data_IF_885859420871
#
_entry.id   IF_885859420871
#
_cell.length_a   1.000
_cell.length_b   1.000
_cell.length_c   1.000
_cell.angle_alpha   90.00
_cell.angle_beta   90.00
_cell.angle_gamma   90.00
#
_symmetry.space_group_name_H-M   'P 1'
#
loop_
_entity.id
_entity.type
_entity.pdbx_description
1 polymer ?
#
# COMPACT_ATOMS: atom_id res chain seq x y z
N UNK A 1 -16.87 4.90 52.69
CA UNK A 1 -15.95 5.14 52.16
C UNK A 1 -14.91 6.14 51.23
N UNK A 2 -14.04 6.62 51.37
CA UNK A 2 -12.86 7.29 51.04
C UNK A 2 -12.30 7.93 49.48
N UNK A 3 -12.72 8.43 48.96
CA UNK A 3 -12.35 9.42 47.51
C UNK A 3 -10.35 9.01 46.94
N UNK A 4 -9.92 7.90 46.67
CA UNK A 4 -8.64 8.10 46.45
C UNK A 4 -8.32 8.32 44.78
N UNK A 5 -7.37 9.16 44.36
CA UNK A 5 -6.66 9.75 43.30
C UNK A 5 -5.99 8.16 42.74
N UNK A 6 -6.50 7.86 41.62
CA UNK A 6 -5.27 6.96 40.75
C UNK A 6 -4.50 7.00 39.67
N UNK A 7 -3.48 6.45 39.33
CA UNK A 7 -2.91 7.02 37.66
C UNK A 7 -3.10 6.42 36.68
N UNK A 8 -3.44 6.39 35.67
CA UNK A 8 -3.31 5.43 34.55
C UNK A 8 -2.07 5.10 33.72
N UNK A 9 -1.98 3.99 33.15
CA UNK A 9 -0.49 4.08 32.71
C UNK A 9 0.01 4.64 31.41
N UNK A 10 -1.12 5.34 31.03
CA UNK A 10 -0.76 6.56 30.25
C UNK A 10 -0.99 8.23 30.60
N UNK A 11 -0.83 7.81 32.31
CA UNK A 11 -0.69 9.06 32.42
C UNK A 11 -1.75 10.32 33.32
N UNK A 12 -3.21 9.57 32.37
CA UNK A 12 -4.47 10.30 33.29
C UNK A 12 -4.75 9.68 34.31
N UNK A 13 -5.46 10.76 35.28
CA UNK A 13 -5.81 10.31 36.70
C UNK A 13 -7.12 11.04 36.71
N UNK A 14 -7.75 9.22 37.96
CA UNK A 14 -9.27 9.83 37.95
C UNK A 14 -9.54 9.12 39.49
N UNK A 15 -10.70 9.07 40.13
CA UNK A 15 -10.57 9.04 41.32
C UNK A 15 -11.61 8.03 41.92
N UNK A 16 -11.69 6.75 42.68
CA UNK A 16 -12.37 5.44 43.26
C UNK A 16 -12.92 5.90 44.57
N UNK A 17 -13.81 5.12 44.86
CA UNK A 17 -14.24 5.18 46.28
C UNK A 17 -13.84 3.74 46.70
N UNK A 18 -12.39 4.55 47.64
CA UNK A 18 -12.19 3.06 48.90
C UNK A 18 -12.88 2.68 49.64
N UNK A 19 -12.27 1.23 50.41
CA UNK A 19 -13.22 1.06 52.01
C UNK A 19 -12.27 0.67 52.78
N UNK A 20 -11.36 1.84 53.25
CA UNK A 20 -10.22 1.73 54.21
C UNK A 20 -10.55 0.52 55.53
N UNK A 21 -11.45 -0.07 55.52
CA UNK A 21 -11.70 -1.12 56.58
C UNK A 21 -12.17 -2.58 56.45
N UNK A 22 -12.82 -2.63 54.79
CA UNK A 22 -12.79 -3.83 54.07
C UNK A 22 -11.89 -4.46 52.76
N UNK A 23 -11.57 -3.21 52.47
CA UNK A 23 -10.45 -3.55 51.25
C UNK A 23 -11.12 -3.29 49.86
N UNK A 24 -12.42 -2.91 49.79
CA UNK A 24 -13.21 -3.05 48.71
C UNK A 24 -13.20 -1.84 48.35
N UNK A 25 -13.45 -1.93 46.36
CA UNK A 25 -13.21 -0.72 45.84
C UNK A 25 -14.13 -0.51 45.05
N UNK A 26 -14.79 0.78 44.88
CA UNK A 26 -15.94 1.22 44.09
C UNK A 26 -15.35 1.65 42.64
N UNK A 27 -15.71 1.20 41.89
CA UNK A 27 -14.99 1.82 40.01
C UNK A 27 -16.24 2.31 39.29
N UNK A 28 -16.93 3.42 39.16
CA UNK A 28 -17.28 4.22 37.92
C UNK A 28 -17.32 3.36 36.37
N UNK A 29 -18.05 2.97 35.44
CA UNK A 29 -18.35 2.63 34.42
C UNK A 29 -16.33 2.65 33.57
N UNK A 30 -16.47 1.62 33.20
CA UNK A 30 -15.01 1.51 32.23
C UNK A 30 -13.99 2.21 33.48
N UNK A 31 -14.02 2.34 34.71
CA UNK A 31 -12.62 2.92 35.41
C UNK A 31 -11.72 1.33 35.60
N UNK A 32 -12.46 0.41 36.47
CA UNK A 32 -11.74 -0.66 36.76
C UNK A 32 -10.91 -1.15 35.41
N UNK A 33 -10.98 -1.08 33.98
CA UNK A 33 -10.49 -1.09 33.08
C UNK A 33 -8.72 -0.63 32.79
N UNK A 34 -8.71 0.72 33.34
CA UNK A 34 -7.86 1.56 33.33
C UNK A 34 -7.21 1.86 34.66
N UNK A 35 -7.24 1.14 35.58
CA UNK A 35 -6.25 1.11 36.62
C UNK A 35 -5.49 0.07 36.46
N UNK A 36 -3.85 0.58 36.97
CA UNK A 36 -3.37 -0.11 36.75
C UNK A 36 -2.56 -1.19 37.69
N UNK A 37 -1.65 -2.20 37.35
CA UNK A 37 -1.40 -3.08 38.78
C UNK A 37 -0.66 -2.75 39.83
N UNK A 38 -0.29 -1.80 40.04
CA UNK A 38 0.46 -1.34 40.89
C UNK A 38 -0.18 -0.23 41.79
N UNK A 39 -1.36 0.53 40.95
CA UNK A 39 -2.14 1.24 41.73
C UNK A 39 -2.99 0.36 42.67
N UNK A 40 -3.18 -0.66 41.98
CA UNK A 40 -3.90 -1.45 43.11
C UNK A 40 -3.00 -2.35 44.84
N UNK A 41 -1.72 -2.23 44.39
CA UNK A 41 -0.92 -2.68 45.77
C UNK A 41 -0.98 -0.88 46.39
N UNK A 42 -0.80 0.39 46.41
CA UNK A 42 -1.04 1.90 46.88
C UNK A 42 -2.35 0.99 47.37
N UNK A 43 -3.68 0.87 46.86
CA UNK A 43 -5.01 0.86 47.22
C UNK A 43 -4.75 0.00 48.51
N UNK A 44 -4.15 -1.22 48.25
CA UNK A 44 -4.33 -2.47 49.54
C UNK A 44 -3.64 -1.60 50.49
N UNK A 45 -2.73 -1.07 50.71
CA UNK A 45 -2.04 -0.10 51.77
C UNK A 45 -2.50 0.71 52.91
N UNK A 46 -3.66 0.88 51.97
CA UNK A 46 -4.78 2.38 52.29
C UNK A 46 -5.58 1.14 53.60
N UNK A 47 -5.84 -0.33 53.15
CA UNK A 47 -6.74 -0.85 53.85
C UNK A 47 -5.95 -0.78 55.28
N UNK A 48 -6.79 -0.84 56.81
CA UNK A 48 -6.72 -1.25 57.27
C UNK A 48 -7.92 -2.74 57.92
N UNK A 49 -7.45 -3.82 57.90
CA UNK A 49 -8.54 -5.14 58.29
C UNK A 49 -8.73 -5.34 59.58
N UNK A 50 -10.26 -5.22 60.15
CA UNK A 50 -10.13 -5.57 61.14
C UNK A 50 -9.94 -6.87 61.66
N UNK A 51 -9.08 -7.61 63.38
CA UNK A 51 -8.89 -8.45 63.50
C UNK A 51 -10.26 -9.57 63.71
N UNK A 52 -11.44 -9.23 63.87
CA UNK A 52 -12.54 -10.22 63.65
C UNK A 52 -13.00 -10.18 62.20
N UNK A 53 -13.21 -11.23 61.93
CA UNK A 53 -14.06 -11.57 61.01
C UNK A 53 -15.74 -11.08 61.12
N UNK A 54 -16.16 -10.14 60.07
CA UNK A 54 -17.47 -9.83 60.22
C UNK A 54 -18.41 -10.87 59.39
N UNK A 55 -19.08 -11.60 60.14
CA UNK A 55 -19.68 -12.60 59.72
C UNK A 55 -21.18 -12.90 59.22
N UNK A 56 -21.57 -11.46 58.52
CA UNK A 56 -22.70 -11.21 58.06
C UNK A 56 -22.79 -10.16 56.82
N UNK A 57 -22.61 -11.26 55.69
CA UNK A 57 -22.96 -10.23 54.26
C UNK A 57 -24.04 -9.92 53.79
N UNK A 58 -24.15 -7.96 54.84
CA UNK A 58 -25.06 -7.13 54.24
C UNK A 58 -25.11 -7.34 52.78
N UNK A 59 -26.50 -7.08 52.17
CA UNK A 59 -26.25 -7.00 50.85
C UNK A 59 -25.69 -5.91 50.40
N UNK A 60 -24.79 -5.97 49.58
CA UNK A 60 -23.90 -4.98 48.77
C UNK A 60 -24.74 -3.97 48.28
N UNK A 61 -25.08 -2.35 48.79
CA UNK A 61 -25.58 -1.29 47.69
C UNK A 61 -24.64 -0.60 47.28
N UNK A 62 -25.43 -0.38 46.37
CA UNK A 62 -24.22 1.30 45.34
C UNK A 62 -24.57 1.68 46.18
N UNK A 63 -23.00 2.61 45.88
CA UNK A 63 -22.74 3.70 47.10
C UNK A 63 -23.43 5.37 46.33
N UNK A 64 -23.39 5.01 44.96
CA UNK A 64 -24.10 6.32 44.20
C UNK A 64 -25.68 6.58 44.31
N UNK A 65 -26.34 5.52 44.16
CA UNK A 65 -27.81 4.89 43.70
C UNK A 65 -28.84 3.94 44.48
N UNK A 66 -28.17 3.42 45.73
CA UNK A 66 -28.46 2.47 46.93
C UNK A 66 -28.94 1.45 45.86
N UNK A 67 -28.52 1.29 45.29
CA UNK A 67 -29.38 -0.13 43.82
C UNK A 67 -28.62 -1.42 44.85
N UNK A 68 -29.59 -2.89 44.76
CA UNK A 68 -28.57 -4.33 45.27
C UNK A 68 -27.25 -4.03 43.94
N UNK A 69 -26.24 -4.39 44.79
CA UNK A 69 -25.55 -4.97 43.25
C UNK A 69 -25.68 -6.50 43.23
N UNK A 70 -25.73 -6.99 41.94
CA UNK A 70 -25.23 -8.35 41.13
C UNK A 70 -23.78 -8.89 40.94
N UNK A 71 -23.83 -10.09 41.27
CA UNK A 71 -22.39 -10.88 40.49
C UNK A 71 -22.28 -10.16 38.78
N UNK A 72 -21.03 -9.86 39.13
CA UNK A 72 -20.99 -9.44 37.25
C UNK A 72 -19.87 -10.70 36.87
N UNK A 73 -20.48 -11.46 35.28
CA UNK A 73 -19.54 -12.44 34.58
C UNK A 73 -19.38 -11.39 33.36
N UNK A 74 -17.95 -11.43 33.00
CA UNK A 74 -17.55 -11.37 31.24
C UNK A 74 -16.63 -11.89 31.17
N UNK A 75 -16.61 -11.80 29.66
CA UNK A 75 -15.69 -12.99 29.09
C UNK A 75 -14.24 -12.39 29.27
N UNK A 76 -14.08 -11.39 30.30
CA UNK A 76 -13.08 -10.95 30.84
C UNK A 76 -12.45 -10.99 31.95
N UNK A 77 -13.56 -11.43 32.65
CA UNK A 77 -13.43 -11.89 34.49
C UNK A 77 -13.28 -13.46 34.44
N UNK A 78 -11.65 -13.75 35.68
CA UNK A 78 -11.61 -15.16 35.46
C UNK A 78 -12.57 -16.04 36.26
N UNK A 79 -12.80 -16.85 35.84
CA UNK A 79 -13.48 -17.91 37.04
C UNK A 79 -13.68 -17.79 37.95
N UNK A 80 -12.32 -17.41 38.57
CA UNK A 80 -12.33 -17.58 40.06
C UNK A 80 -12.27 -15.86 40.93
N UNK A 81 -12.86 -15.06 40.06
CA UNK A 81 -12.82 -13.84 40.32
C UNK A 81 -14.43 -13.22 40.46
N UNK A 82 -14.51 -12.53 41.77
CA UNK A 82 -15.89 -12.50 42.17
C UNK A 82 -16.20 -10.79 42.15
N UNK A 83 -16.63 -10.01 40.80
CA UNK A 83 -17.02 -8.76 41.10
C UNK A 83 -18.27 -8.53 41.37
N UNK A 84 -18.59 -7.28 41.30
CA UNK A 84 -20.10 -7.08 41.36
C UNK A 84 -20.11 -6.05 41.03
N UNK A 85 -21.82 -5.69 40.34
CA UNK A 85 -21.96 -4.55 39.57
C UNK A 85 -23.29 -4.13 39.78
N UNK A 86 -23.46 -2.54 39.53
CA UNK A 86 -25.10 -1.89 39.79
C UNK A 86 -25.61 -2.29 38.38
N UNK A 87 -26.41 -2.77 37.87
CA UNK A 87 -27.47 -2.47 36.83
C UNK A 87 -27.76 -0.99 36.45
N UNK A 88 -28.04 0.08 37.52
CA UNK A 88 -28.60 1.29 37.00
C UNK A 88 -27.89 2.40 36.73
N UNK A 89 -26.16 2.57 37.66
CA UNK A 89 -25.10 3.45 37.34
C UNK A 89 -24.06 2.85 36.49
N UNK A 90 -24.29 0.90 36.28
CA UNK A 90 -22.64 -0.15 35.82
C UNK A 90 -21.76 0.70 36.61
N UNK A 91 -21.38 0.76 37.82
CA UNK A 91 -20.09 0.80 38.08
C UNK A 91 -20.50 -0.25 38.64
N UNK A 92 -18.87 -0.78 39.24
CA UNK A 92 -18.50 -2.04 39.68
C UNK A 92 -17.97 -1.83 41.24
N UNK A 93 -18.19 -3.00 41.82
CA UNK A 93 -17.54 -3.59 43.12
C UNK A 93 -16.39 -4.54 43.05
N UNK A 94 -14.89 -4.40 43.30
CA UNK A 94 -14.31 -5.27 43.64
C UNK A 94 -13.62 -5.65 44.96
N UNK A 95 -13.55 -6.22 45.63
CA UNK A 95 -12.98 -7.00 46.59
C UNK A 95 -11.44 -6.85 46.29
N UNK A 96 -10.60 -6.76 47.57
CA UNK A 96 -9.42 -5.98 47.26
C UNK A 96 -8.69 -7.49 46.73
N UNK A 97 -9.17 -8.74 47.31
CA UNK A 97 -8.40 -9.86 46.58
C UNK A 97 -8.98 -10.35 44.99
N UNK A 98 -10.31 -10.07 44.80
CA UNK A 98 -10.81 -10.07 43.34
C UNK A 98 -10.24 -9.49 42.10
N UNK A 99 -9.86 -7.90 43.22
CA UNK A 99 -9.27 -6.70 42.50
C UNK A 99 -7.95 -7.03 41.96
N UNK A 100 -7.21 -7.37 42.58
CA UNK A 100 -5.34 -7.87 42.47
C UNK A 100 -5.83 -9.27 41.68
N UNK A 101 -6.43 -10.25 41.61
CA UNK A 101 -6.75 -11.89 40.62
C UNK A 101 -6.86 -10.92 39.27
N UNK A 102 -8.02 -10.01 39.40
CA UNK A 102 -8.71 -9.29 37.80
C UNK A 102 -7.51 -8.82 37.30
N UNK A 103 -6.19 -8.03 37.84
CA UNK A 103 -5.91 -7.27 37.08
C UNK A 103 -4.35 -8.06 36.79
N UNK A 104 -4.13 -8.90 37.81
CA UNK A 104 -2.90 -9.73 37.45
C UNK A 104 -3.01 -11.36 36.13
N UNK A 105 -4.16 -11.06 35.72
CA UNK A 105 -4.11 -11.90 35.25
C UNK A 105 -4.62 -10.96 33.63
N UNK A 106 -5.02 -9.51 33.65
CA UNK A 106 -5.01 -8.94 32.50
C UNK A 106 -3.72 -8.98 32.45
N UNK A 107 -2.59 -8.33 33.32
CA UNK A 107 -1.12 -8.07 33.17
C UNK A 107 -0.68 -8.90 32.19
N UNK A 108 -0.76 -10.52 32.69
CA UNK A 108 0.16 -11.66 32.17
C UNK A 108 -1.02 -11.75 30.74
N UNK A 109 -2.18 -11.75 30.11
CA UNK A 109 -2.52 -12.10 29.25
C UNK A 109 -1.76 -11.04 27.90
N UNK A 110 -1.92 -9.65 28.41
CA UNK A 110 -1.28 -8.17 27.72
C UNK A 110 0.47 -8.74 27.33
N UNK A 111 0.97 -9.16 28.24
CA UNK A 111 2.39 -9.29 28.09
C UNK A 111 2.90 -10.64 27.38
N UNK A 112 2.00 -11.85 27.22
CA UNK A 112 1.91 -12.42 26.49
C UNK A 112 2.00 -12.37 25.06
N UNK A 113 0.69 -11.30 24.40
CA UNK A 113 0.60 -10.78 23.30
C UNK A 113 2.05 -10.33 22.71
N UNK A 114 2.26 -9.25 23.59
CA UNK A 114 3.41 -8.35 23.19
C UNK A 114 4.62 -8.96 23.16
N UNK A 115 4.45 -9.61 23.38
CA UNK A 115 5.84 -10.97 23.26
C UNK A 115 6.21 -11.93 21.52
N UNK A 116 4.32 -12.30 21.62
CA UNK A 116 4.00 -12.88 20.67
C UNK A 116 4.42 -11.76 18.84
N UNK A 117 3.98 -10.58 19.27
CA UNK A 117 3.75 -9.76 18.24
C UNK A 117 5.32 -9.08 17.83
N UNK A 118 6.07 -9.51 18.58
CA UNK A 118 7.66 -8.94 18.18
C UNK A 118 8.17 -10.08 17.61
N UNK A 119 7.45 -11.40 18.09
CA UNK A 119 8.59 -12.52 16.91
C UNK A 119 7.68 -12.47 15.83
N UNK A 120 6.25 -12.33 15.14
CA UNK A 120 5.48 -12.58 14.01
C UNK A 120 5.19 -11.01 13.59
N UNK A 121 6.17 -10.27 12.98
CA UNK A 121 5.32 -8.91 12.21
C UNK A 121 4.41 -8.89 11.64
N UNK A 122 3.18 -7.92 11.59
CA UNK A 122 2.06 -8.30 10.51
C UNK A 122 2.50 -8.29 9.54
N UNK A 123 2.49 -9.27 8.91
CA UNK A 123 2.42 -10.30 7.12
C UNK A 123 2.12 -8.97 6.30
N UNK A 124 1.84 -7.80 6.62
CA UNK A 124 1.70 -6.69 5.58
C UNK A 124 3.46 -6.39 5.29
N UNK A 125 3.96 -6.12 6.40
CA UNK A 125 5.26 -5.64 6.37
C UNK A 125 6.38 -6.43 5.38
N UNK A 126 5.99 -7.84 5.19
CA UNK A 126 6.92 -8.98 4.77
C UNK A 126 5.85 -8.98 2.92
N UNK A 127 4.45 -8.57 3.09
CA UNK A 127 4.49 -9.12 1.63
C UNK A 127 4.27 -7.94 0.79
N UNK A 128 4.47 -6.90 1.32
CA UNK A 128 4.51 -5.63 0.58
C UNK A 128 5.69 -5.35 -0.31
N UNK A 129 6.94 -5.66 0.57
CA UNK A 129 8.18 -5.34 -0.02
C UNK A 129 8.62 -6.30 -0.90
N UNK A 130 7.95 -7.72 -0.92
CA UNK A 130 8.17 -9.14 -2.11
C UNK A 130 7.46 -8.53 -3.22
N UNK A 131 6.18 -8.17 -2.20
CA UNK A 131 5.02 -7.98 -4.01
C UNK A 131 5.93 -6.99 -4.75
N UNK A 132 5.87 -5.80 -4.48
CA UNK A 132 6.89 -4.84 -4.99
C UNK A 132 7.95 -5.27 -5.41
N UNK A 133 9.27 -5.69 -5.31
CA UNK A 133 9.65 -6.50 -5.46
C UNK A 133 9.80 -7.57 -6.97
N UNK A 134 8.96 -8.04 -7.17
CA UNK A 134 8.25 -8.72 -7.99
C UNK A 134 7.59 -8.19 -9.54
N UNK A 135 6.96 -7.29 -8.39
CA UNK A 135 6.23 -6.23 -9.75
C UNK A 135 7.15 -5.58 -10.62
N UNK A 136 8.79 -5.20 -9.65
CA UNK A 136 9.68 -4.45 -10.56
C UNK A 136 10.40 -5.65 -11.31
N UNK A 137 10.64 -6.64 -11.03
CA UNK A 137 11.31 -7.68 -11.61
C UNK A 137 9.98 -7.86 -13.36
N UNK A 138 8.77 -8.19 -12.62
CA UNK A 138 7.98 -8.70 -14.16
C UNK A 138 7.94 -7.33 -14.96
N UNK A 139 7.62 -5.73 -14.77
CA UNK A 139 8.13 -5.09 -15.71
C UNK A 139 9.38 -4.62 -15.99
N UNK A 140 10.69 -4.83 -15.43
CA UNK A 140 11.54 -4.65 -16.01
C UNK A 140 11.79 -6.09 -17.25
N UNK A 141 11.59 -7.15 -16.84
CA UNK A 141 11.35 -8.55 -18.04
C UNK A 141 10.94 -7.73 -19.15
N UNK A 142 9.39 -7.26 -18.95
CA UNK A 142 8.22 -7.03 -20.17
C UNK A 142 8.90 -6.01 -20.88
N UNK A 143 9.63 -4.81 -20.45
CA UNK A 143 10.49 -3.65 -21.29
C UNK A 143 11.54 -4.15 -21.78
N UNK A 144 12.23 -4.89 -21.05
CA UNK A 144 13.70 -5.52 -22.00
C UNK A 144 13.06 -6.38 -23.31
N UNK A 145 12.34 -6.94 -23.05
CA UNK A 145 11.78 -8.19 -24.00
C UNK A 145 11.08 -7.34 -25.36
N UNK A 146 10.12 -6.45 -24.99
CA UNK A 146 9.42 -5.14 -25.73
C UNK A 146 10.68 -4.59 -26.50
N UNK A 147 11.95 -4.01 -25.82
CA UNK A 147 12.80 -3.33 -26.50
C UNK A 147 13.21 -4.55 -27.74
N UNK A 148 13.74 -5.67 -27.00
CA UNK A 148 14.43 -6.63 -28.28
C UNK A 148 13.83 -6.94 -29.48
N UNK A 149 12.12 -6.98 -29.32
CA UNK A 149 11.31 -7.12 -30.45
C UNK A 149 11.22 -5.87 -31.40
N UNK A 150 11.18 -4.71 -30.95
CA UNK A 150 11.43 -3.46 -31.60
C UNK A 150 12.82 -3.61 -32.35
N UNK A 151 13.97 -3.93 -31.86
CA UNK A 151 14.87 -4.02 -32.93
C UNK A 151 15.36 -4.89 -33.47
N UNK A 152 14.84 -6.23 -33.38
CA UNK A 152 14.58 -7.10 -34.64
C UNK A 152 13.56 -6.85 -35.24
N UNK A 153 12.68 -6.46 -35.59
CA UNK A 153 11.58 -5.46 -36.24
C UNK A 153 12.61 -4.88 -37.36
N UNK A 154 13.34 -3.97 -37.02
CA UNK A 154 14.15 -2.80 -37.53
C UNK A 154 14.71 -3.33 -38.48
N UNK A 155 15.44 -4.42 -37.80
CA UNK A 155 16.79 -5.32 -37.76
C UNK A 155 16.16 -5.69 -39.49
N UNK A 156 14.96 -6.98 -39.08
CA UNK A 156 14.28 -7.30 -40.52
C UNK A 156 13.76 -6.62 -41.34
N UNK A 157 13.15 -5.00 -41.25
CA UNK A 157 13.37 -4.61 -42.37
C UNK A 157 14.32 -3.38 -43.54
N UNK A 158 15.27 -3.48 -42.53
CA UNK A 158 16.54 -3.13 -42.97
C UNK A 158 17.25 -4.06 -44.28
N UNK A 159 17.25 -5.50 -43.44
CA UNK A 159 17.59 -6.55 -43.95
C UNK A 159 16.99 -6.64 -45.41
N UNK A 160 15.81 -6.25 -45.73
CA UNK A 160 14.94 -6.67 -46.73
C UNK A 160 15.25 -5.30 -48.08
N UNK A 161 15.78 -4.18 -47.45
CA UNK A 161 15.78 -3.21 -48.69
C UNK A 161 17.67 -3.12 -49.14
N UNK A 162 17.86 -2.76 -50.08
CA UNK A 162 19.18 -2.61 -51.18
C UNK A 162 19.04 -1.64 -51.83
N UNK A 163 20.23 -1.06 -51.56
CA UNK A 163 20.27 0.39 -52.83
C UNK A 163 19.70 1.80 -52.45
N UNK A 164 18.89 2.04 -50.88
CA UNK A 164 18.71 2.99 -50.45
C UNK A 164 19.76 4.38 -50.84
N UNK A 165 19.20 5.21 -51.69
CA UNK A 165 19.66 6.65 -51.70
C UNK A 165 18.57 7.78 -51.70
N UNK A 166 19.53 9.11 -51.88
CA UNK A 166 18.71 10.11 -51.43
C UNK A 166 19.04 11.28 -52.59
N UNK A 167 18.80 11.42 -53.72
CA UNK A 167 19.09 12.34 -54.63
C UNK A 167 18.27 14.01 -55.18
N UNK A 168 19.46 14.52 -54.31
CA UNK A 168 18.83 15.99 -54.61
C UNK A 168 18.49 16.49 -56.37
N UNK A 169 17.37 17.20 -56.37
CA UNK A 169 16.92 17.43 -57.46
C UNK A 169 17.01 18.80 -57.26
N UNK A 170 16.24 19.53 -56.51
CA UNK A 170 16.53 21.00 -56.22
C UNK A 170 16.64 21.18 -55.20
N UNK A 171 17.31 22.57 -54.44
CA UNK A 171 16.49 23.12 -53.06
C UNK A 171 15.25 22.64 -52.06
N UNK A 172 13.93 22.49 -53.04
CA UNK A 172 12.39 21.81 -52.70
C UNK A 172 12.11 20.66 -53.21
N UNK A 173 13.11 19.95 -53.65
CA UNK A 173 12.61 18.94 -54.29
C UNK A 173 13.95 17.76 -54.01
N UNK A 174 13.53 16.21 -53.45
CA UNK A 174 14.52 15.21 -53.33
C UNK A 174 13.90 14.11 -53.52
N UNK A 175 14.74 13.19 -54.40
CA UNK A 175 14.01 11.92 -54.59
C UNK A 175 14.59 10.78 -53.82
N UNK A 176 13.53 9.80 -53.54
CA UNK A 176 13.98 8.86 -52.16
C UNK A 176 13.84 7.46 -53.21
N UNK A 177 14.80 6.65 -53.39
CA UNK A 177 14.94 5.54 -54.18
C UNK A 177 15.73 4.17 -53.45
N UNK A 178 15.17 3.42 -53.59
CA UNK A 178 15.30 1.61 -53.26
C UNK A 178 15.11 0.41 -53.65
N UNK A 179 15.74 -0.48 -53.90
CA UNK A 179 14.88 -1.83 -53.69
C UNK A 179 14.60 -2.88 -52.54
N UNK A 180 13.87 -3.95 -52.65
CA UNK A 180 13.53 -4.88 -51.84
C UNK A 180 13.82 -6.26 -52.28
N UNK A 181 13.91 -6.90 -51.38
CA UNK A 181 14.04 -8.37 -51.96
C UNK A 181 12.96 -9.43 -52.49
N UNK A 182 11.72 -8.51 -51.96
CA UNK A 182 10.40 -9.44 -52.52
C UNK A 182 9.69 -8.00 -52.39
N UNK A 183 8.36 -8.66 -53.49
CA UNK A 183 7.32 -7.16 -53.38
C UNK A 183 6.84 -6.62 -52.25
N UNK A 184 7.24 -5.34 -52.53
CA UNK A 184 6.28 -4.55 -50.98
C UNK A 184 5.36 -3.06 -51.24
N UNK A 185 3.92 -2.80 -50.66
CA UNK A 185 3.53 -1.53 -50.56
C UNK A 185 4.33 -0.82 -49.39
N UNK A 186 5.15 0.37 -50.19
CA UNK A 186 5.57 1.27 -49.45
C UNK A 186 5.43 2.92 -49.30
N UNK A 187 5.45 2.98 -48.07
CA UNK A 187 5.36 4.28 -47.52
C UNK A 187 6.50 5.03 -46.93
N UNK A 188 6.88 6.72 -47.24
CA UNK A 188 7.94 7.67 -46.74
C UNK A 188 7.13 8.32 -45.24
N UNK A 189 7.82 7.93 -44.09
CA UNK A 189 7.27 8.75 -43.19
C UNK A 189 8.32 9.50 -42.87
N UNK A 190 8.08 11.21 -43.13
CA UNK A 190 9.32 12.37 -43.10
C UNK A 190 8.82 13.17 -42.37
N UNK A 191 9.52 14.30 -41.96
CA UNK A 191 9.24 15.86 -41.44
C UNK A 191 10.49 16.44 -40.91
N UNK A 192 10.21 17.35 -40.76
CA UNK A 192 11.42 18.44 -39.95
C UNK A 192 11.99 17.57 -38.76
N UNK A 193 10.66 17.48 -37.83
CA UNK A 193 11.18 16.64 -36.58
C UNK A 193 10.24 15.76 -36.42
N UNK A 194 10.45 14.95 -35.44
CA UNK A 194 10.37 13.42 -34.98
C UNK A 194 8.58 13.67 -34.85
N UNK A 195 7.96 15.02 -34.33
CA UNK A 195 6.83 15.50 -34.13
C UNK A 195 5.96 15.59 -34.84
N UNK A 196 6.45 16.42 -36.33
CA UNK A 196 5.80 16.57 -36.99
C UNK A 196 6.10 16.14 -38.38
N UNK A 197 5.86 14.62 -38.41
CA UNK A 197 5.95 13.56 -39.75
C UNK A 197 4.92 13.30 -40.17
N UNK A 198 4.95 13.11 -41.63
CA UNK A 198 4.13 12.88 -42.37
C UNK A 198 4.00 11.41 -43.41
N UNK A 199 3.03 10.59 -43.79
CA UNK A 199 2.90 9.86 -44.01
C UNK A 199 3.02 9.95 -45.80
N UNK A 200 3.91 9.57 -46.77
CA UNK A 200 3.81 10.13 -48.25
C UNK A 200 3.78 8.18 -48.91
N UNK A 201 2.59 7.95 -49.66
CA UNK A 201 2.77 6.80 -50.35
C UNK A 201 3.92 6.77 -51.39
N UNK A 202 4.88 5.75 -51.63
CA UNK A 202 5.81 5.52 -52.57
C UNK A 202 5.36 4.94 -53.42
N UNK A 203 4.51 3.73 -53.06
CA UNK A 203 4.03 2.17 -54.00
C UNK A 203 2.93 1.64 -53.06
N UNK A 204 1.45 1.79 -53.98
CA UNK A 204 0.24 1.78 -53.40
C UNK A 204 -0.04 0.25 -53.62
N UNK A 205 0.92 -0.33 -55.07
CA UNK A 205 0.85 -1.94 -55.67
C UNK A 205 2.06 -2.57 -54.79
N UNK A 206 2.44 -3.95 -55.06
CA UNK A 206 3.53 -4.51 -54.37
C UNK A 206 4.24 -4.61 -55.80
N UNK A 207 5.83 -3.91 -55.34
CA UNK A 207 6.69 -3.90 -55.92
C UNK A 207 8.07 -4.03 -55.37
N UNK A 208 9.55 -4.83 -56.22
CA UNK A 208 10.29 -4.69 -55.38
C UNK A 208 11.49 -3.32 -55.81
N UNK A 209 11.06 -2.54 -56.82
CA UNK A 209 11.50 -1.09 -57.34
C UNK A 209 10.60 0.02 -56.62
N UNK A 210 11.57 0.96 -56.00
CA UNK A 210 10.75 1.80 -55.31
C UNK A 210 11.21 3.32 -55.73
N UNK A 211 10.41 4.47 -56.00
CA UNK A 211 11.35 5.60 -55.95
C UNK A 211 9.43 6.78 -55.77
N UNK A 212 10.05 7.52 -55.10
CA UNK A 212 9.18 9.07 -54.73
C UNK A 212 10.18 9.88 -54.77
N UNK A 213 9.40 11.08 -55.39
CA UNK A 213 9.70 12.62 -55.54
C UNK A 213 9.06 13.24 -54.82
N UNK A 214 9.93 13.82 -53.35
CA UNK A 214 9.37 14.85 -52.40
C UNK A 214 9.42 16.04 -52.76
N UNK A 215 8.18 16.83 -53.06
CA UNK A 215 8.41 18.28 -53.34
C UNK A 215 7.62 19.34 -51.84
N UNK A 216 8.24 21.00 -52.53
CA UNK A 216 7.69 21.59 -51.73
C UNK A 216 8.25 21.37 -50.08
N UNK A 217 9.80 20.86 -49.95
CA UNK A 217 10.78 21.08 -48.93
C UNK A 217 10.97 22.38 -48.54
N UNK A 218 11.54 22.81 -47.46
CA UNK A 218 12.46 24.65 -47.26
C UNK A 218 13.56 23.84 -47.64
N UNK A 219 14.23 24.63 -48.54
CA UNK A 219 15.51 25.00 -49.01
C UNK A 219 17.10 25.21 -47.72
N UNK A 220 17.71 24.46 -47.51
CA UNK A 220 18.78 24.62 -46.29
C UNK A 220 18.07 23.64 -44.85
N UNK A 221 17.20 22.56 -44.96
CA UNK A 221 17.03 22.33 -43.86
C UNK A 221 16.84 20.34 -43.68
N UNK A 222 17.56 20.29 -42.44
CA UNK A 222 17.42 18.55 -41.91
C UNK A 222 15.84 18.23 -42.43
N UNK A 223 16.19 16.91 -43.05
CA UNK A 223 14.35 16.09 -42.82
C UNK A 223 14.78 14.78 -42.50
N UNK A 224 13.99 14.26 -41.48
CA UNK A 224 14.18 13.00 -40.29
C UNK A 224 13.02 11.95 -41.61
N UNK A 225 13.74 11.15 -41.63
CA UNK A 225 12.43 10.18 -42.54
C UNK A 225 12.58 8.67 -42.29
N UNK A 226 11.65 7.46 -42.50
CA UNK A 226 11.72 5.86 -42.03
C UNK A 226 10.66 5.20 -43.25
N UNK A 227 11.27 4.08 -43.63
CA UNK A 227 10.39 3.56 -44.45
C UNK A 227 9.04 2.69 -43.89
N UNK A 228 8.29 2.89 -44.16
CA UNK A 228 7.55 1.92 -43.70
C UNK A 228 7.01 0.74 -45.14
N UNK A 229 7.45 -0.70 -44.89
CA UNK A 229 6.95 -1.81 -45.86
C UNK A 229 5.94 -2.73 -45.66
N UNK A 230 4.77 -2.38 -46.58
CA UNK A 230 4.17 -3.80 -46.17
C UNK A 230 3.74 -4.92 -47.12
N UNK A 231 3.98 -6.27 -46.88
CA UNK A 231 3.89 -7.60 -47.84
C UNK A 231 2.87 -8.19 -48.17
N UNK A 232 2.71 -8.81 -48.65
CA UNK A 232 0.91 -9.86 -49.33
C UNK A 232 0.88 -10.11 -48.76
N UNK A 233 1.37 -10.47 -47.51
CA UNK A 233 0.62 -10.96 -46.20
C UNK A 233 0.67 -9.89 -45.14
N UNK A 234 0.19 -8.88 -45.12
CA UNK A 234 -0.25 -7.59 -44.70
C UNK A 234 0.76 -7.39 -43.44
N UNK A 235 1.99 -8.08 -43.44
CA UNK A 235 3.21 -7.74 -41.89
C UNK A 235 3.53 -6.36 -42.67
N UNK A 236 4.02 -6.02 -41.70
CA UNK A 236 4.21 -4.44 -41.38
C UNK A 236 5.52 -4.15 -40.89
N UNK A 237 6.94 -3.36 -41.83
CA UNK A 237 8.00 -3.20 -41.26
C UNK A 237 8.45 -1.53 -41.88
N UNK A 238 9.11 -1.18 -40.53
CA UNK A 238 9.91 0.09 -40.37
C UNK A 238 11.46 0.05 -40.14
N UNK A 239 11.58 0.97 -40.88
CA UNK A 239 13.08 1.29 -40.75
C UNK A 239 13.55 2.03 -39.80
N UNK A 240 14.56 1.84 -39.54
CA UNK A 240 15.44 2.89 -38.56
C UNK A 240 15.13 4.41 -39.14
N UNK A 241 15.14 5.28 -38.45
CA UNK A 241 14.84 6.68 -38.76
C UNK A 241 16.68 7.07 -39.10
N UNK A 242 16.52 7.89 -40.77
CA UNK A 242 17.38 8.47 -41.57
C UNK A 242 17.37 9.97 -41.74
N UNK A 243 18.15 10.10 -42.51
CA UNK A 243 18.16 12.44 -42.39
C UNK A 243 18.81 12.62 -43.88
N UNK A 244 17.98 13.68 -44.44
CA UNK A 244 18.69 13.88 -45.62
C UNK A 244 18.49 15.70 -45.41
N UNK A 245 19.27 16.08 -45.94
CA UNK A 245 18.99 17.64 -46.22
C UNK A 245 19.12 18.57 -47.43
N UNK A 246 18.22 19.85 -47.69
CA UNK A 246 17.79 19.77 -48.86
C UNK A 246 19.04 20.79 -49.41
N UNK A 247 19.12 21.06 -50.94
CA UNK A 247 20.36 22.06 -51.11
C UNK A 247 19.69 23.44 -51.01
N UNK A 248 20.54 24.53 -51.30
CA UNK A 248 20.43 26.11 -51.01
C UNK A 248 19.19 26.38 -52.20
#
# INVERSE_FOLDING_TARGET
MQKIAVSTNQGGRFEVDHCGFCGGTWFDPYEINRIPFHEIITLANLTVLPKKKVTELKKHLCPGDNHPLEPFQGDAVPKNVKLLWCKKCLGIWAAQKDLWEFKKHQDETVSAYDVGSKFFPALSVVFVPVVTFLFLLATTFTTITSLQQAQDERIHAESRISDIKTDQISGNAVSISFKTQIPFISSAILGPSSLEMEEFIISDSPSPDHNIVLTGLKPRTRYLFRLKLRDGQNNSFVTDLKYFTTSP
#
